data_IF_181333980811
#
_entry.id   IF_181333980811
#
_cell.length_a   1.000
_cell.length_b   1.000
_cell.length_c   1.000
_cell.angle_alpha   90.00
_cell.angle_beta   90.00
_cell.angle_gamma   90.00
#
_symmetry.space_group_name_H-M   'P 1'
#
loop_
_entity.id
_entity.type
_entity.pdbx_description
1 polymer ?
#
# COMPACT_ATOMS: atom_id res chain seq x y z
N UNK A 1 -11.67 22.52 -9.77
CA UNK A 1 -11.12 21.16 -10.64
C UNK A 1 -10.17 20.88 -9.09
N UNK A 2 -9.80 19.78 -9.21
CA UNK A 2 -9.51 18.92 -7.76
C UNK A 2 -7.73 19.11 -7.97
N UNK A 3 -6.80 19.84 -6.93
CA UNK A 3 -5.81 19.59 -7.13
C UNK A 3 -4.55 18.41 -6.99
N UNK A 4 -5.06 17.86 -7.14
CA UNK A 4 -4.63 16.23 -6.55
C UNK A 4 -5.60 15.33 -7.20
N UNK A 5 -5.42 14.07 -7.79
CA UNK A 5 -6.27 13.44 -8.32
C UNK A 5 -6.31 11.79 -7.29
N UNK A 6 -7.24 11.45 -6.94
CA UNK A 6 -7.19 10.64 -6.24
C UNK A 6 -6.50 9.43 -6.82
N UNK A 7 -6.10 8.52 -5.52
CA UNK A 7 -5.31 7.21 -6.14
C UNK A 7 -6.63 6.02 -6.22
N UNK A 8 -6.63 5.44 -7.68
CA UNK A 8 -7.26 4.48 -8.04
C UNK A 8 -8.10 3.46 -7.26
N UNK A 9 -9.13 2.85 -7.43
CA UNK A 9 -9.67 1.94 -6.43
C UNK A 9 -9.56 0.86 -6.84
N UNK A 10 -8.41 0.15 -6.19
CA UNK A 10 -8.25 -1.31 -6.71
C UNK A 10 -9.11 -1.96 -6.32
N UNK A 11 -9.80 -3.15 -7.51
CA UNK A 11 -10.45 -4.01 -6.82
C UNK A 11 -9.86 -5.56 -6.52
N UNK A 12 -10.88 -6.07 -5.74
CA UNK A 12 -10.65 -7.13 -5.25
C UNK A 12 -10.86 -8.35 -6.27
N UNK A 13 -9.82 -9.36 -6.32
CA UNK A 13 -9.86 -10.85 -6.43
C UNK A 13 -11.24 -11.17 -6.10
N UNK A 14 -11.83 -12.41 -6.77
CA UNK A 14 -12.68 -13.02 -6.42
C UNK A 14 -12.62 -13.96 -5.16
N UNK A 15 -11.91 -14.24 -4.92
CA UNK A 15 -11.49 -14.95 -3.94
C UNK A 15 -10.38 -14.72 -2.62
N UNK A 16 -10.58 -12.86 -2.71
CA UNK A 16 -10.52 -12.39 -1.31
C UNK A 16 -11.45 -12.67 -0.52
N UNK A 17 -11.66 -13.02 0.48
CA UNK A 17 -12.19 -13.03 1.71
C UNK A 17 -12.73 -12.12 2.63
N UNK A 18 -11.66 -10.48 2.70
CA UNK A 18 -11.78 -9.33 3.04
C UNK A 18 -12.60 -8.20 2.52
N UNK A 19 -13.20 -8.69 1.98
CA UNK A 19 -14.38 -7.66 0.99
C UNK A 19 -15.96 -7.07 2.52
N UNK A 20 -15.79 -5.63 2.05
CA UNK A 20 -16.84 -5.01 3.15
C UNK A 20 -18.01 -4.70 1.38
N UNK A 21 -19.24 -3.66 2.10
CA UNK A 21 -20.26 -3.06 1.08
C UNK A 21 -19.62 -2.21 -0.32
N UNK A 22 -18.88 -1.86 0.22
CA UNK A 22 -18.40 -0.36 -0.45
C UNK A 22 -16.86 -1.38 -1.66
N UNK A 23 -16.79 -2.66 -1.12
CA UNK A 23 -15.34 -3.07 -2.00
C UNK A 23 -16.35 -3.10 -3.50
N UNK A 24 -15.21 -3.10 -4.53
CA UNK A 24 -15.56 -3.78 -6.02
C UNK A 24 -14.58 -4.78 -5.85
N UNK A 25 -15.09 -6.03 -6.94
CA UNK A 25 -14.67 -7.11 -7.08
C UNK A 25 -14.53 -7.41 -8.64
N UNK A 26 -13.06 -7.90 -9.15
CA UNK A 26 -13.51 -8.20 -10.68
C UNK A 26 -13.29 -9.69 -10.67
N UNK A 27 -14.82 -10.08 -11.29
CA UNK A 27 -14.90 -11.58 -11.51
C UNK A 27 -13.76 -11.91 -13.08
N UNK A 28 -13.72 -10.37 -13.59
CA UNK A 28 -13.04 -11.82 -14.80
C UNK A 28 -11.64 -11.00 -14.75
N UNK A 29 -10.60 -11.06 -13.75
CA UNK A 29 -9.31 -10.70 -13.18
C UNK A 29 -8.40 -11.45 -13.86
N UNK A 30 -9.01 -12.86 -14.32
CA UNK A 30 -7.75 -13.78 -15.05
C UNK A 30 -7.91 -12.87 -16.96
N UNK A 31 -9.11 -12.85 -17.43
CA UNK A 31 -8.41 -12.16 -18.64
C UNK A 31 -7.74 -10.19 -18.59
N UNK A 32 -7.47 -9.65 -17.22
CA UNK A 32 -6.74 -8.37 -17.15
C UNK A 32 -5.57 -9.26 -17.17
N UNK A 33 -5.54 -9.82 -15.84
CA UNK A 33 -4.05 -10.59 -15.68
C UNK A 33 -3.32 -11.25 -16.91
N UNK A 34 -4.25 -12.05 -17.78
CA UNK A 34 -3.13 -12.98 -18.55
C UNK A 34 -3.17 -12.04 -20.40
N UNK A 35 -3.15 -10.39 -19.95
CA UNK A 35 -3.28 -9.56 -20.85
C UNK A 35 -1.36 -9.00 -20.46
N UNK A 36 -1.12 -8.90 -19.26
CA UNK A 36 -0.02 -8.58 -18.50
C UNK A 36 1.16 -9.79 -18.52
N UNK A 37 2.25 -8.85 -19.17
CA UNK A 37 3.68 -10.13 -19.31
C UNK A 37 3.96 -10.19 -18.21
N UNK A 38 4.64 -8.97 -17.19
CA UNK A 38 4.69 -9.45 -15.89
C UNK A 38 4.20 -8.41 -14.68
N UNK A 39 4.17 -9.24 -13.52
CA UNK A 39 2.78 -8.95 -12.21
C UNK A 39 4.56 -9.08 -11.09
N UNK A 40 3.84 -7.72 -10.34
CA UNK A 40 4.45 -7.55 -9.32
C UNK A 40 3.50 -7.43 -7.99
N UNK A 41 4.03 -8.75 -7.09
CA UNK A 41 3.34 -8.82 -5.93
C UNK A 41 3.52 -8.33 -4.82
N UNK A 42 2.72 -7.09 -3.96
CA UNK A 42 3.62 -6.49 -2.76
C UNK A 42 3.02 -7.04 -1.65
N UNK A 43 3.57 -6.90 -0.49
CA UNK A 43 2.29 -7.00 0.68
C UNK A 43 1.59 -5.70 0.68
N UNK A 44 0.42 -5.97 0.88
CA UNK A 44 -0.45 -5.17 1.81
C UNK A 44 -0.45 -5.01 2.87
N UNK A 45 -0.01 -3.47 3.18
CA UNK A 45 0.12 -2.79 4.67
C UNK A 45 -0.51 -1.93 5.64
N UNK A 46 -1.47 -2.15 6.30
CA UNK A 46 -2.53 -1.35 7.08
C UNK A 46 -2.01 -0.80 7.82
N UNK A 47 -2.67 0.79 6.55
CA UNK A 47 -2.01 1.93 7.42
C UNK A 47 -3.27 3.03 6.79
N UNK A 48 -2.44 4.40 6.78
CA UNK A 48 -3.19 5.11 5.79
C UNK A 48 -2.78 5.82 4.28
N UNK A 49 -3.32 5.32 3.51
CA UNK A 49 -2.69 5.91 1.94
C UNK A 49 -2.89 7.28 2.10
N UNK A 50 -1.60 7.83 2.24
CA UNK A 50 -0.94 9.50 1.42
C UNK A 50 -0.47 9.54 0.05
N UNK A 51 -0.81 10.60 -1.26
CA UNK A 51 -0.27 11.34 -1.64
C UNK A 51 0.58 12.13 -1.08
N UNK A 52 1.68 12.69 -1.95
CA UNK A 52 2.86 13.40 -2.21
C UNK A 52 2.86 13.98 -3.08
N UNK A 53 2.63 15.23 -3.34
CA UNK A 53 2.76 16.14 -4.72
C UNK A 53 2.98 17.23 -4.32
N UNK A 54 3.57 17.81 -5.52
CA UNK A 54 3.60 19.79 -5.22
C UNK A 54 3.32 20.50 -4.55
N UNK A 55 1.84 20.15 -4.31
CA UNK A 55 0.61 20.60 -3.52
C UNK A 55 0.54 20.69 -2.23
N UNK A 56 1.34 19.37 -1.43
CA UNK A 56 0.55 19.18 -0.68
C UNK A 56 0.78 17.45 -0.05
N UNK A 57 0.55 16.97 1.24
CA UNK A 57 0.17 15.88 1.30
C UNK A 57 -1.18 15.44 1.42
N UNK A 58 -1.60 14.48 0.94
CA UNK A 58 -3.17 14.63 1.18
C UNK A 58 -3.49 12.96 1.40
N UNK A 59 -4.83 12.81 2.32
CA UNK A 59 -5.21 11.64 2.15
C UNK A 59 -5.89 10.65 1.07
N UNK A 60 -6.64 9.56 1.57
CA UNK A 60 -7.24 9.17 -0.10
C UNK A 60 -8.53 10.00 0.01
N UNK A 61 -9.15 10.58 0.59
CA UNK A 61 -9.88 11.36 0.08
C UNK A 61 -9.83 12.37 -0.86
N UNK A 62 -8.60 12.98 -1.11
CA UNK A 62 -8.05 14.00 -1.95
C UNK A 62 -8.77 15.26 -2.41
N UNK A 63 -9.49 15.84 -1.06
CA UNK A 63 -10.48 16.84 -0.94
C UNK A 63 -9.45 18.15 -0.96
N UNK A 64 -8.21 17.79 0.30
CA UNK A 64 -8.04 18.90 0.62
C UNK A 64 -6.32 18.55 1.28
N UNK A 65 -5.12 19.04 1.23
CA UNK A 65 -4.44 18.69 1.94
C UNK A 65 -4.33 18.08 3.62
N UNK A 66 -4.06 16.93 3.67
CA UNK A 66 -4.19 16.27 5.06
C UNK A 66 -3.78 16.97 6.27
N UNK A 67 -4.53 17.72 7.43
CA UNK A 67 -3.78 17.90 8.76
C UNK A 67 -4.03 17.29 9.79
N UNK A 68 -4.35 16.07 9.38
CA UNK A 68 -4.20 14.93 10.79
C UNK A 68 -2.79 14.89 11.49
N UNK A 69 -2.84 14.73 12.97
CA UNK A 69 -2.05 14.52 13.72
C UNK A 69 -0.50 13.40 13.15
N UNK A 70 -1.56 12.38 13.14
CA UNK A 70 -1.12 11.09 12.58
C UNK A 70 -0.14 11.25 11.40
N UNK A 71 -0.07 12.54 10.21
CA UNK A 71 0.59 12.64 8.80
C UNK A 71 1.23 13.72 9.39
N UNK A 72 1.77 14.20 10.60
CA UNK A 72 2.43 15.51 10.64
C UNK A 72 4.10 14.96 10.60
N UNK A 73 4.37 13.93 10.37
CA UNK A 73 5.94 13.55 10.24
C UNK A 73 6.36 13.16 8.76
N UNK A 74 5.09 12.47 8.10
CA UNK A 74 5.55 12.95 6.53
C UNK A 74 5.06 14.35 5.89
N UNK A 75 4.00 15.03 6.25
CA UNK A 75 4.20 16.56 5.99
C UNK A 75 5.66 17.27 6.62
N UNK A 76 6.35 17.19 7.46
CA UNK A 76 7.57 17.84 7.89
C UNK A 76 8.32 17.23 6.91
N UNK A 77 8.66 15.80 6.48
CA UNK A 77 9.42 15.34 5.45
C UNK A 77 8.88 15.83 4.07
N UNK A 78 7.75 16.02 3.77
CA UNK A 78 7.17 16.54 2.58
C UNK A 78 7.31 18.57 2.30
N UNK A 79 7.85 18.86 3.09
CA UNK A 79 7.94 20.21 3.32
C UNK A 79 9.50 20.59 2.87
N UNK A 80 10.54 19.67 3.21
CA UNK A 80 11.60 19.66 2.77
C UNK A 80 12.11 19.29 0.91
N UNK A 81 11.39 18.43 0.48
CA UNK A 81 11.14 17.65 -0.44
C UNK A 81 10.47 18.69 -1.68
N UNK A 82 9.28 19.09 -1.32
CA UNK A 82 8.07 19.40 -2.22
C UNK A 82 8.51 20.04 -3.62
N UNK A 83 9.82 21.24 -3.40
CA UNK A 83 10.42 21.56 -4.33
C UNK A 83 10.99 21.25 -5.65
N UNK A 84 11.43 19.57 -5.32
CA UNK A 84 12.11 18.52 -6.25
C UNK A 84 10.89 17.68 -6.42
N UNK A 85 10.09 17.65 -6.15
CA UNK A 85 8.35 16.98 -6.73
C UNK A 85 8.15 17.58 -8.41
N UNK A 86 8.08 18.67 -8.58
CA UNK A 86 7.78 18.84 -9.95
C UNK A 86 6.25 18.01 -10.40
N UNK A 87 6.42 17.60 -11.34
CA UNK A 87 4.77 16.75 -11.87
C UNK A 87 4.44 15.80 -11.11
N UNK A 88 5.01 15.50 -10.46
CA UNK A 88 5.77 13.53 -9.36
C UNK A 88 4.39 13.91 -7.90
N UNK A 89 3.45 12.70 -8.21
CA UNK A 89 2.61 12.22 -7.21
C UNK A 89 3.36 10.74 -6.56
N UNK A 90 3.88 10.95 -5.73
CA UNK A 90 4.17 9.89 -4.90
C UNK A 90 3.36 8.74 -3.83
N UNK A 91 2.84 7.71 -4.34
CA UNK A 91 1.60 7.49 -2.98
C UNK A 91 2.36 6.21 -2.63
N UNK A 92 1.99 6.24 -0.85
CA UNK A 92 2.94 5.21 0.08
C UNK A 92 1.82 5.36 0.96
N UNK A 93 1.87 4.02 1.83
CA UNK A 93 1.30 3.73 3.03
C UNK A 93 1.63 4.15 4.50
N UNK A 94 1.49 5.10 4.75
CA UNK A 94 1.16 5.79 6.42
C UNK A 94 1.30 4.63 7.24
N UNK A 95 1.95 3.81 7.77
CA UNK A 95 2.21 3.62 9.13
C UNK A 95 2.11 3.93 10.59
N UNK A 96 2.31 5.38 10.01
CA UNK A 96 2.20 6.13 11.63
C UNK A 96 1.44 5.89 12.40
N UNK A 97 0.15 5.94 12.71
CA UNK A 97 -1.34 5.80 13.38
C UNK A 97 -1.06 4.30 13.36
N UNK A 98 -1.18 3.18 14.03
CA UNK A 98 -1.46 1.69 13.95
C UNK A 98 -3.01 1.70 13.82
N UNK A 99 -3.59 0.90 13.26
CA UNK A 99 -4.49 0.44 12.19
C UNK A 99 -5.16 -1.16 13.23
N UNK A 100 -5.00 -1.83 12.51
CA UNK A 100 -5.58 -3.12 13.22
C UNK A 100 -4.27 -3.92 13.06
N UNK A 101 -3.11 -3.97 12.61
CA UNK A 101 -1.97 -4.51 12.41
C UNK A 101 -0.55 -3.55 13.29
N UNK A 102 -0.03 -3.89 13.88
CA UNK A 102 1.18 -3.85 14.31
C UNK A 102 2.48 -4.02 13.59
N UNK A 103 3.42 -3.54 13.02
CA UNK A 103 4.72 -4.28 12.39
C UNK A 103 6.04 -3.88 13.53
N UNK A 104 6.81 -5.24 13.72
CA UNK A 104 8.17 -4.88 14.48
C UNK A 104 9.30 -5.18 13.89
N UNK A 105 9.35 -5.18 12.59
CA UNK A 105 10.48 -4.75 11.86
C UNK A 105 10.42 -3.21 10.76
N UNK A 106 9.39 -2.72 11.20
CA UNK A 106 8.98 -1.42 10.78
C UNK A 106 10.49 -0.23 11.23
N UNK A 107 11.15 -0.15 9.92
CA UNK A 107 12.21 1.18 9.55
C UNK A 107 11.87 2.56 9.29
N UNK A 108 10.84 2.96 8.57
CA UNK A 108 10.05 4.10 8.14
C UNK A 108 8.46 3.73 8.51
N UNK A 109 7.83 5.07 8.58
CA UNK A 109 6.66 5.56 8.69
C UNK A 109 5.88 5.40 7.36
N UNK A 110 6.84 5.32 6.36
CA UNK A 110 5.70 6.08 4.98
C UNK A 110 6.86 4.64 4.20
N UNK A 111 5.46 3.63 3.28
CA UNK A 111 6.14 3.13 2.08
C UNK A 111 5.29 3.17 1.12
N UNK A 112 6.17 3.73 -0.02
CA UNK A 112 5.61 3.89 -1.46
C UNK A 112 5.80 2.09 -2.11
N UNK A 113 4.14 2.83 -2.80
CA UNK A 113 4.17 1.58 -3.67
C UNK A 113 3.40 2.16 -5.05
N UNK A 114 3.43 3.45 -5.23
CA UNK A 114 2.98 3.51 -6.65
C UNK A 114 3.46 5.40 -6.99
N UNK A 115 3.69 5.40 -7.77
CA UNK A 115 4.41 7.05 -8.53
C UNK A 115 3.51 6.98 -9.62
N UNK A 116 3.04 8.50 -9.90
CA UNK A 116 2.05 8.67 -11.28
C UNK A 116 2.74 10.31 -11.33
N UNK A 117 3.23 10.28 -12.62
CA UNK A 117 3.65 11.52 -13.37
C UNK A 117 2.18 11.52 -14.50
N UNK A 118 1.22 12.67 -14.34
CA UNK A 118 0.12 13.53 -14.84
C UNK A 118 -0.73 12.19 -15.12
N UNK A 119 -0.85 11.59 -16.38
CA UNK A 119 -1.96 10.94 -16.78
C UNK A 119 -1.57 9.31 -16.53
N UNK A 120 0.22 8.99 -16.10
CA UNK A 120 0.85 7.63 -16.02
C UNK A 120 1.05 7.23 -14.99
N UNK A 121 0.34 5.95 -14.66
CA UNK A 121 1.45 5.73 -13.50
C UNK A 121 3.15 5.06 -13.91
N UNK A 122 3.57 4.70 -13.15
CA UNK A 122 4.94 4.35 -13.71
C UNK A 122 4.99 3.07 -12.91
N UNK A 123 6.33 2.41 -13.83
CA UNK A 123 6.73 0.97 -14.21
C UNK A 123 6.84 1.14 -12.44
N UNK A 124 7.44 -0.20 -12.03
CA UNK A 124 7.30 -0.89 -10.61
C UNK A 124 9.02 -0.18 -10.50
N UNK A 125 9.92 -0.71 -11.94
CA UNK A 125 11.52 0.05 -11.76
C UNK A 125 11.26 1.55 -11.29
N UNK A 126 10.78 2.26 -11.98
CA UNK A 126 10.56 3.67 -12.00
C UNK A 126 9.81 4.04 -10.64
N UNK A 127 8.90 3.47 -9.82
CA UNK A 127 8.25 3.44 -8.42
C UNK A 127 9.65 3.16 -7.34
N UNK A 128 10.46 2.45 -7.29
CA UNK A 128 11.68 1.85 -7.30
C UNK A 128 12.86 2.87 -7.42
N UNK A 129 12.93 3.39 -8.30
CA UNK A 129 14.16 4.68 -8.66
C UNK A 129 13.42 6.39 -7.58
N UNK A 130 12.05 6.49 -8.02
CA UNK A 130 12.20 7.60 -7.23
C UNK A 130 11.68 7.36 -6.13
N UNK A 131 11.56 6.31 -5.44
CA UNK A 131 11.30 6.33 -3.91
C UNK A 131 12.62 6.08 -3.57
N UNK A 132 13.34 5.67 -4.13
CA UNK A 132 14.88 6.00 -3.28
C UNK A 132 15.43 7.66 -3.57
N UNK A 133 15.41 7.92 -4.45
CA UNK A 133 15.62 8.73 -5.00
C UNK A 133 15.09 10.01 -4.04
N UNK A 134 13.68 9.96 -3.55
CA UNK A 134 13.41 10.78 -2.20
C UNK A 134 13.76 9.89 -0.57
N UNK A 135 14.65 8.57 -0.40
CA UNK A 135 15.07 8.10 0.42
C UNK A 135 13.70 7.44 1.11
N UNK A 136 12.80 7.18 0.43
CA UNK A 136 11.48 6.01 1.17
C UNK A 136 11.76 4.58 0.75
N UNK A 137 11.96 4.00 1.49
CA UNK A 137 11.65 2.38 1.07
C UNK A 137 10.53 2.31 0.35
N UNK A 138 10.00 1.12 -0.52
CA UNK A 138 8.74 1.17 -1.51
C UNK A 138 8.15 0.01 0.03
N UNK A 139 6.93 -0.46 -0.20
CA UNK A 139 6.17 -1.49 0.02
C UNK A 139 6.79 -3.13 0.16
N UNK A 140 7.03 -3.95 0.79
CA UNK A 140 7.90 -4.81 0.52
C UNK A 140 7.18 -5.58 -0.84
N UNK A 141 8.40 -5.99 -1.60
CA UNK A 141 8.22 -6.99 -2.98
C UNK A 141 8.01 -8.41 -2.43
N UNK A 142 7.30 -9.20 -2.44
CA UNK A 142 7.17 -10.27 -2.25
C UNK A 142 7.48 -11.29 -3.80
N UNK A 143 7.09 -10.88 -4.84
CA UNK A 143 7.43 -11.58 -5.94
C UNK A 143 6.80 -11.01 -7.47
N UNK A 144 8.02 -11.26 -8.55
CA UNK A 144 7.89 -10.78 -9.65
C UNK A 144 7.47 -11.76 -10.31
N UNK A 145 6.31 -11.93 -11.37
CA UNK A 145 5.73 -13.27 -12.13
C UNK A 145 5.40 -12.74 -13.67
N UNK A 146 6.05 -13.97 -14.49
CA UNK A 146 5.45 -13.96 -15.17
C UNK A 146 3.76 -14.98 -15.94
N UNK A 147 2.30 -14.29 -15.22
CA UNK A 147 1.26 -15.11 -15.29
C UNK A 147 1.77 -16.48 -16.25
N UNK A 148 1.17 -17.40 -15.71
CA UNK A 148 1.19 -18.69 -16.90
C UNK A 148 -0.22 -19.15 -17.41
N UNK A 149 -1.25 -19.72 -16.24
CA UNK A 149 -2.62 -19.93 -16.22
C UNK A 149 -3.66 -19.83 -14.89
N UNK A 150 -4.44 -19.78 -15.14
CA UNK A 150 -5.51 -19.07 -13.86
C UNK A 150 -5.35 -19.97 -12.38
N UNK A 151 -5.50 -21.10 -12.52
CA UNK A 151 -5.09 -22.16 -11.49
C UNK A 151 -3.68 -21.97 -10.70
N UNK A 152 -3.10 -22.33 -11.60
CA UNK A 152 -1.60 -21.56 -10.70
C UNK A 152 -1.31 -20.21 -10.28
N UNK A 153 -1.66 -19.42 -11.20
CA UNK A 153 -1.39 -17.96 -10.35
C UNK A 153 -2.51 -17.92 -9.51
N UNK A 154 -3.40 -18.02 -9.22
CA UNK A 154 -4.50 -18.47 -8.05
C UNK A 154 -3.66 -19.07 -6.86
N UNK A 155 -3.58 -20.26 -7.39
CA UNK A 155 -2.02 -21.34 -5.83
C UNK A 155 -1.36 -20.15 -5.58
N UNK A 156 -0.33 -19.48 -6.57
CA UNK A 156 0.03 -18.50 -6.19
C UNK A 156 0.58 -17.48 -4.90
N UNK A 157 -0.64 -16.53 -6.05
CA UNK A 157 -1.20 -15.67 -4.47
C UNK A 157 -1.96 -16.05 -3.23
N UNK A 158 -2.64 -17.32 -3.38
CA UNK A 158 -3.16 -17.97 -1.89
C UNK A 158 -2.30 -18.44 -1.21
N UNK A 159 -0.70 -18.79 -1.72
CA UNK A 159 0.69 -18.90 -1.24
C UNK A 159 1.28 -17.89 -0.50
N UNK A 160 1.31 -17.04 -1.48
CA UNK A 160 2.29 -15.78 -0.61
C UNK A 160 1.42 -15.53 0.90
N UNK A 161 -0.15 -14.79 0.42
CA UNK A 161 -0.65 -14.56 1.46
C UNK A 161 -0.68 -15.10 2.51
N UNK A 162 -0.47 -16.58 2.85
CA UNK A 162 -0.12 -17.50 3.86
C UNK A 162 1.49 -16.97 4.74
N UNK A 163 2.55 -16.72 3.40
CA UNK A 163 3.44 -16.12 4.41
C UNK A 163 3.50 -15.28 5.60
N UNK A 164 4.50 -15.40 6.11
CA UNK A 164 4.82 -14.43 7.68
C UNK A 164 4.77 -12.80 6.99
N UNK A 165 4.22 -11.97 7.33
CA UNK A 165 4.55 -10.34 6.81
C UNK A 165 6.28 -10.76 6.98
N UNK A 166 7.00 -9.58 5.67
CA UNK A 166 8.30 -8.71 5.54
C UNK A 166 8.11 -7.77 6.77
N UNK A 167 7.69 -7.54 7.69
CA UNK A 167 7.49 -6.26 8.45
C UNK A 167 7.08 -7.09 10.01
N UNK A 168 7.02 -8.13 9.95
CA UNK A 168 6.71 -9.07 11.08
C UNK A 168 4.85 -8.46 11.62
N UNK A 169 4.19 -8.60 11.93
CA UNK A 169 2.62 -8.27 11.58
C UNK A 169 2.21 -8.94 13.08
N UNK A 170 1.97 -7.84 13.79
CA UNK A 170 0.78 -8.18 14.99
C UNK A 170 -0.33 -8.19 15.45
N UNK A 171 -1.18 -8.61 15.67
CA UNK A 171 -3.03 -8.46 15.88
C UNK A 171 -2.30 -7.22 16.89
N UNK A 172 -3.11 -6.46 16.92
CA UNK A 172 -3.30 -5.29 18.17
C UNK A 172 -4.00 -5.61 19.04
N UNK A 173 -5.30 -6.20 19.21
CA UNK A 173 -6.13 -7.23 20.10
C UNK A 173 -5.32 -8.38 21.15
N UNK A 174 -4.82 -9.19 19.78
CA UNK A 174 -4.25 -10.32 20.33
C UNK A 174 -3.00 -10.41 21.44
N UNK A 175 -2.37 -9.11 20.62
CA UNK A 175 -0.48 -9.31 20.52
C UNK A 175 -0.05 -10.38 20.20
N UNK A 176 -0.40 -11.00 19.63
CA UNK A 176 -0.12 -12.14 19.13
C UNK A 176 0.79 -11.98 17.42
N UNK A 177 1.84 -12.59 16.69
CA UNK A 177 1.96 -12.86 15.28
C UNK A 177 0.76 -13.70 14.91
N UNK A 178 0.21 -12.07 13.66
CA UNK A 178 -0.50 -12.67 12.57
C UNK A 178 -0.27 -12.60 11.30
N UNK A 179 -1.29 -12.90 9.95
CA UNK A 179 -0.66 -13.18 8.58
C UNK A 179 -0.21 -11.48 8.26
N UNK A 180 -0.01 -11.35 7.03
CA UNK A 180 -0.36 -10.29 6.61
C UNK A 180 -1.26 -9.59 6.42
N UNK A 181 -1.79 -7.86 5.86
CA UNK A 181 -2.90 -7.69 5.77
C UNK A 181 -3.86 -8.75 4.33
N UNK A 182 -2.83 -8.57 3.62
CA UNK A 182 -3.05 -9.32 2.35
C UNK A 182 -1.90 -8.77 1.52
N UNK A 183 -1.90 -8.91 -0.04
CA UNK A 183 -1.31 -8.68 -0.96
C UNK A 183 -1.83 -7.84 -2.06
N UNK A 184 -0.72 -7.16 -2.88
CA UNK A 184 -1.47 -6.05 -3.96
C UNK A 184 -0.44 -6.54 -5.25
N UNK A 185 -1.43 -7.07 -5.85
CA UNK A 185 -0.67 -7.38 -7.61
C UNK A 185 -1.07 -5.92 -8.65
N UNK A 186 0.48 -5.93 -9.20
CA UNK A 186 -0.07 -4.62 -10.02
C UNK A 186 0.82 -5.36 -11.25
N UNK A 187 0.27 -4.62 -12.40
CA UNK A 187 1.57 -4.41 -13.67
C UNK A 187 2.74 -4.11 -13.57
N UNK A 188 3.96 -4.75 -13.59
CA UNK A 188 5.09 -4.18 -13.78
C UNK A 188 5.38 -3.05 -14.67
N UNK A 189 4.93 -2.77 -15.36
CA UNK A 189 5.26 -1.80 -16.61
C UNK A 189 4.43 -0.72 -16.12
N UNK A 190 4.47 0.45 -17.07
CA UNK A 190 3.69 1.92 -17.00
C UNK A 190 2.52 1.72 -17.67
N UNK A 191 1.58 2.10 -16.94
CA UNK A 191 0.03 2.00 -17.97
C UNK A 191 -0.81 3.26 -17.54
N UNK A 192 -1.62 3.72 -18.08
CA UNK A 192 -2.42 5.38 -18.40
C UNK A 192 -3.67 5.21 -16.95
N UNK A 193 -3.88 6.14 -16.56
CA UNK A 193 -4.63 6.48 -15.40
C UNK A 193 -5.74 5.58 -15.76
N UNK A 194 -6.77 5.58 -17.12
CA UNK A 194 -7.58 5.18 -17.07
C UNK A 194 -7.95 3.79 -17.05
N UNK A 195 -6.33 2.69 -17.00
CA UNK A 195 -6.79 1.63 -17.37
C UNK A 195 -6.24 0.57 -16.22
N UNK A 196 -6.54 2.08 -14.66
CA UNK A 196 -5.76 0.93 -13.65
C UNK A 196 -6.53 0.09 -12.67
N UNK A 197 -7.62 -0.44 -13.19
CA UNK A 197 -8.79 -1.54 -12.59
C UNK A 197 -8.49 -2.47 -13.50
N UNK A 198 -7.72 -2.38 -14.47
CA UNK A 198 -7.36 -3.80 -15.36
C UNK A 198 -5.70 -3.85 -14.69
N UNK A 199 -5.13 -3.19 -14.12
CA UNK A 199 -3.81 -2.93 -14.23
C UNK A 199 -3.54 -3.49 -12.57
N UNK A 200 -4.41 -3.24 -11.32
CA UNK A 200 -4.23 -3.34 -10.14
C UNK A 200 -5.19 -4.21 -9.62
N UNK A 201 -4.54 -5.05 -8.43
CA UNK A 201 -5.80 -6.01 -8.03
C UNK A 201 -5.00 -6.29 -6.48
N UNK A 202 -6.42 -6.75 -5.33
CA UNK A 202 -6.04 -7.13 -4.18
C UNK A 202 -6.73 -8.52 -3.59
N UNK A 203 -5.78 -8.95 -3.04
CA UNK A 203 -6.57 -9.94 -1.71
C UNK A 203 -6.25 -9.23 -0.49
N UNK A 204 -7.36 -9.47 0.16
CA UNK A 204 -7.18 -8.91 1.57
C UNK A 204 -7.93 -10.24 2.58
N UNK A 205 -7.26 -10.51 3.89
CA UNK A 205 -7.75 -11.52 4.44
C UNK A 205 -9.18 -11.45 5.39
N UNK A 206 -10.07 -12.29 5.77
CA UNK A 206 -11.06 -12.02 6.66
C UNK A 206 -10.83 -11.36 7.51
N UNK A 207 -11.61 -10.66 8.16
CA UNK A 207 -11.51 -9.77 9.63
C UNK A 207 -10.66 -8.94 9.81
N UNK A 208 -9.66 -8.33 8.58
CA UNK A 208 -8.76 -7.27 8.81
C UNK A 208 -9.35 -5.84 9.21
N UNK A 209 -10.69 -5.28 8.93
CA UNK A 209 -11.09 -4.54 9.72
C UNK A 209 -11.53 -4.76 11.29
N UNK A 210 -10.38 -4.08 12.22
CA UNK A 210 -11.07 -4.69 13.73
C UNK A 210 -10.71 -3.06 14.31
N UNK A 211 -10.32 -1.84 14.13
CA UNK A 211 -10.22 -0.54 14.48
C UNK A 211 -12.03 0.04 14.78
N UNK A 212 -12.00 0.70 15.89
CA UNK A 212 -13.01 1.14 16.30
C UNK A 212 -13.93 2.43 16.06
N UNK A 213 -15.06 2.57 15.81
CA UNK A 213 -15.30 4.07 14.86
C UNK A 213 -14.88 4.98 15.47
N UNK A 214 -13.70 5.14 16.73
CA UNK A 214 -13.08 6.20 17.18
C UNK A 214 -11.84 6.06 17.17
N UNK A 215 -11.23 5.49 16.13
CA UNK A 215 -9.68 5.30 15.90
C UNK A 215 -9.03 6.41 15.61
N UNK A 216 -9.54 7.42 15.92
CA UNK A 216 -9.34 8.93 15.07
C UNK A 216 -8.68 9.65 16.49
N UNK A 217 -9.42 9.46 17.30
CA UNK A 217 -9.16 10.06 18.77
C UNK A 217 -8.24 9.44 19.69
N UNK A 218 -7.95 7.76 19.01
CA UNK A 218 -7.30 6.65 20.29
C UNK A 218 -6.38 6.26 19.46
N UNK A 219 -6.00 7.01 18.50
CA UNK A 219 -4.76 6.22 17.88
C UNK A 219 -3.54 6.24 18.53
N UNK A 220 -2.67 5.19 18.03
CA UNK A 220 -1.32 5.02 18.63
C UNK A 220 -0.04 4.99 17.25
N UNK A 221 0.30 5.76 18.37
CA UNK A 221 2.30 5.65 16.78
C UNK A 221 2.73 4.87 16.93
N UNK A 222 3.08 3.32 15.68
CA UNK A 222 3.71 2.97 15.77
C UNK A 222 4.89 3.17 15.79
N UNK A 223 5.41 1.70 16.96
CA UNK A 223 7.06 1.87 16.65
C UNK A 223 8.09 1.80 15.23
N UNK A 224 9.39 2.37 16.12
CA UNK A 224 10.04 1.89 14.38
C UNK A 224 11.34 0.62 15.62
N UNK A 225 11.55 -0.41 14.58
CA UNK A 225 12.26 -1.43 14.61
C UNK A 225 13.36 -1.29 16.19
N UNK A 226 14.07 -0.40 16.75
CA UNK A 226 15.17 0.38 17.04
C UNK A 226 14.47 0.89 18.60
N UNK A 227 13.09 1.28 18.52
CA UNK A 227 11.98 1.08 19.81
C UNK A 227 11.71 0.43 21.00
N UNK A 228 11.84 -1.14 19.93
CA UNK A 228 11.44 -2.22 20.99
C UNK A 228 12.91 -2.43 21.92
N UNK A 229 12.55 -3.25 23.38
CA UNK A 229 13.68 -3.33 23.41
C UNK A 229 14.37 -4.54 23.34
N UNK A 230 15.88 -4.20 23.18
CA UNK A 230 17.02 -5.23 22.33
C UNK A 230 16.64 -6.54 23.25
N UNK A 231 15.86 -7.40 23.14
CA UNK A 231 16.09 -9.10 23.68
C UNK A 231 17.78 -8.99 24.19
N UNK A 232 17.83 -8.83 25.35
CA UNK A 232 18.56 -8.99 26.36
C UNK A 232 18.90 -10.43 26.73
N UNK A 233 20.15 -11.24 25.67
CA UNK A 233 20.41 -12.58 25.98
C UNK A 233 21.14 -12.51 27.40
#
# INVERSE_FOLDING_TARGET
MSISRKYGRTYHYPFSPGTTSDDRINHQYWSDINRIDTIVHTEKLDGENNCLSWYGVFARSHAAPTTSAWTQNIRERWALMKNDLGDLEIFGENLYAIHSIAYRKLEHHFYVFAVRIQDMWLSWEEVKFYASMFDFPTVPELMVVKPSDEPSFKEQVMTLVKQPSALESYDILTEKPCTCEGLVSRNANAYAVQEFEHNVFKYVRKGHVKTDEHWTRNWRRAKLKWEYPSLTN
#
